data_IF_276244423702
#
_entry.id   IF_276244423702
#
_cell.length_a   1.000
_cell.length_b   1.000
_cell.length_c   1.000
_cell.angle_alpha   90.00
_cell.angle_beta   90.00
_cell.angle_gamma   90.00
#
_symmetry.space_group_name_H-M   'P 1'
#
loop_
_entity.id
_entity.type
_entity.pdbx_description
1 polymer ?
#
# COMPACT_ATOMS: atom_id res chain seq x y z
N UNK A 1 -48.49 -15.17 66.60
CA UNK A 1 -49.01 -15.62 65.22
C UNK A 1 -48.74 -14.01 64.62
N UNK A 2 -47.60 -13.76 64.03
CA UNK A 2 -47.36 -12.24 62.95
C UNK A 2 -47.02 -12.60 61.80
N UNK A 3 -47.84 -12.39 60.67
CA UNK A 3 -47.99 -12.80 59.46
C UNK A 3 -46.61 -11.51 58.63
N UNK A 4 -45.31 -12.72 58.32
CA UNK A 4 -44.63 -11.59 57.30
C UNK A 4 -44.51 -11.43 55.80
N UNK A 5 -44.96 -10.48 55.28
CA UNK A 5 -45.36 -10.54 54.21
C UNK A 5 -44.22 -11.26 52.94
N UNK A 6 -44.41 -12.00 51.53
CA UNK A 6 -43.29 -12.65 50.97
C UNK A 6 -43.38 -11.32 49.69
N UNK A 7 -41.77 -10.98 50.10
CA UNK A 7 -41.50 -10.21 48.86
C UNK A 7 -41.27 -10.90 47.58
N UNK A 8 -41.75 -10.48 46.44
CA UNK A 8 -42.13 -11.09 45.23
C UNK A 8 -40.49 -10.86 44.44
N UNK A 9 -40.04 -11.90 44.13
CA UNK A 9 -38.65 -11.85 43.54
C UNK A 9 -39.19 -11.45 41.51
N UNK A 10 -38.98 -10.15 41.73
CA UNK A 10 -39.23 -9.44 40.33
C UNK A 10 -37.69 -9.47 39.24
N UNK A 11 -38.20 -10.45 38.23
CA UNK A 11 -37.91 -9.90 36.99
C UNK A 11 -36.47 -9.76 36.23
N UNK A 12 -35.51 -10.01 36.79
CA UNK A 12 -34.02 -9.93 36.32
C UNK A 12 -33.50 -10.92 34.80
N UNK A 13 -34.64 -11.72 34.83
CA UNK A 13 -34.77 -12.53 32.98
C UNK A 13 -34.72 -11.71 32.21
N UNK A 14 -35.62 -10.79 32.31
CA UNK A 14 -36.43 -9.68 30.85
C UNK A 14 -35.19 -8.72 30.49
N UNK A 15 -34.46 -8.45 31.48
CA UNK A 15 -33.67 -7.18 30.64
C UNK A 15 -32.15 -8.31 30.57
N UNK A 16 -31.67 -9.38 30.50
CA UNK A 16 -30.41 -9.37 30.26
C UNK A 16 -30.94 -10.09 28.60
N UNK A 17 -32.55 -10.65 28.40
CA UNK A 17 -32.72 -10.78 26.73
C UNK A 17 -32.52 -9.56 26.09
N UNK A 18 -33.30 -8.74 26.96
CA UNK A 18 -33.56 -7.30 25.75
C UNK A 18 -31.47 -6.69 25.79
N UNK A 19 -31.04 -6.72 26.25
CA UNK A 19 -29.72 -6.70 26.05
C UNK A 19 -28.99 -7.97 25.25
N UNK A 20 -29.09 -8.87 25.67
CA UNK A 20 -28.64 -9.97 24.48
C UNK A 20 -28.81 -9.46 22.56
N UNK A 21 -30.09 -9.27 22.65
CA UNK A 21 -31.26 -8.87 21.51
C UNK A 21 -30.32 -7.52 20.88
N UNK A 22 -30.23 -6.63 21.91
CA UNK A 22 -29.59 -5.25 21.40
C UNK A 22 -28.48 -5.11 20.74
N UNK A 23 -27.67 -6.04 21.84
CA UNK A 23 -26.30 -6.31 20.94
C UNK A 23 -25.89 -7.40 19.39
N UNK A 24 -26.66 -8.36 19.46
CA UNK A 24 -27.03 -8.79 18.42
C UNK A 24 -27.31 -8.08 17.41
N UNK A 25 -28.16 -7.17 17.56
CA UNK A 25 -28.59 -5.79 16.55
C UNK A 25 -27.78 -5.31 16.05
N UNK A 26 -26.62 -4.72 16.91
CA UNK A 26 -25.63 -4.13 17.08
C UNK A 26 -25.01 -4.53 16.01
N UNK A 27 -24.33 -5.60 16.04
CA UNK A 27 -23.54 -6.74 15.55
C UNK A 27 -24.25 -6.75 14.15
N UNK A 28 -25.47 -7.24 13.97
CA UNK A 28 -25.57 -7.28 12.43
C UNK A 28 -26.09 -6.17 11.98
N UNK A 29 -26.20 -4.82 12.33
CA UNK A 29 -25.89 -3.86 11.73
C UNK A 29 -24.85 -3.06 11.29
N UNK A 30 -23.52 -3.30 12.27
CA UNK A 30 -22.24 -3.63 12.19
C UNK A 30 -21.60 -4.32 10.48
N UNK A 31 -22.18 -5.45 10.54
CA UNK A 31 -22.01 -6.56 9.21
C UNK A 31 -22.55 -6.23 7.86
N UNK A 32 -23.71 -5.20 8.67
CA UNK A 32 -24.52 -4.74 6.73
C UNK A 32 -24.19 -3.63 6.33
N UNK A 33 -23.21 -2.74 7.19
CA UNK A 33 -22.65 -1.59 7.04
C UNK A 33 -21.21 -1.72 6.01
N UNK A 34 -20.83 -3.38 5.98
CA UNK A 34 -19.95 -3.70 4.82
C UNK A 34 -20.87 -3.61 3.40
N UNK A 35 -21.05 -2.34 2.82
CA UNK A 35 -21.78 -2.46 1.68
C UNK A 35 -21.17 -3.58 0.60
N UNK A 36 -21.61 -4.50 0.12
CA UNK A 36 -20.93 -5.95 -0.61
C UNK A 36 -20.63 -5.20 -2.03
N UNK A 37 -19.16 -5.81 -1.64
CA UNK A 37 -18.49 -4.71 -3.03
C UNK A 37 -19.31 -5.48 -3.89
N UNK A 38 -19.07 -4.73 -5.38
CA UNK A 38 -19.74 -5.51 -6.81
C UNK A 38 -19.03 -6.66 -7.17
N UNK A 39 -19.80 -7.49 -7.50
CA UNK A 39 -18.82 -8.89 -7.79
C UNK A 39 -18.97 -9.17 -9.07
N UNK A 40 -18.00 -9.82 -9.78
CA UNK A 40 -18.23 -9.84 -11.91
C UNK A 40 -17.62 -8.35 -12.48
N UNK A 41 -16.90 -7.79 -11.61
CA UNK A 41 -16.23 -6.26 -12.81
C UNK A 41 -15.44 -6.56 -13.33
N UNK A 42 -14.90 -7.76 -13.65
CA UNK A 42 -13.78 -7.95 -14.88
C UNK A 42 -14.73 -8.71 -15.70
N UNK A 43 -15.56 -8.75 -16.37
CA UNK A 43 -16.24 -8.63 -17.43
C UNK A 43 -15.72 -7.72 -18.05
N UNK A 44 -15.26 -7.78 -19.58
CA UNK A 44 -15.15 -6.97 -20.36
C UNK A 44 -15.91 -5.95 -20.87
N UNK A 45 -15.94 -4.84 -20.45
CA UNK A 45 -17.16 -4.03 -21.04
C UNK A 45 -17.49 -3.03 -22.49
N UNK A 46 -16.22 -3.38 -23.07
CA UNK A 46 -16.84 -3.24 -24.70
C UNK A 46 -15.57 -1.78 -24.94
N UNK A 47 -15.93 -0.75 -25.95
CA UNK A 47 -15.09 0.13 -26.23
C UNK A 47 -15.34 1.19 -24.94
N UNK A 48 -14.28 1.97 -25.05
CA UNK A 48 -13.50 3.09 -24.13
C UNK A 48 -13.83 4.41 -24.78
N UNK A 49 -14.55 5.25 -24.32
CA UNK A 49 -15.09 6.69 -24.58
C UNK A 49 -13.96 7.46 -24.66
N UNK A 50 -14.12 8.63 -25.54
CA UNK A 50 -13.31 9.72 -25.36
C UNK A 50 -12.96 10.19 -24.32
N UNK A 51 -11.98 10.60 -23.91
CA UNK A 51 -11.63 11.37 -22.62
C UNK A 51 -11.27 10.42 -21.16
N UNK A 52 -11.62 8.88 -21.44
CA UNK A 52 -11.09 7.39 -20.74
C UNK A 52 -10.24 7.20 -20.72
N UNK A 53 -8.97 7.57 -19.49
CA UNK A 53 -7.62 6.59 -19.83
C UNK A 53 -7.95 5.05 -19.89
N UNK A 54 -6.98 4.49 -19.84
CA UNK A 54 -6.47 3.24 -19.56
C UNK A 54 -5.56 2.37 -19.00
N UNK A 55 -5.71 1.98 -17.87
CA UNK A 55 -3.96 1.74 -17.78
C UNK A 55 -4.10 -0.22 -18.10
N UNK A 56 -3.28 -0.59 -18.65
CA UNK A 56 -2.86 -1.94 -19.09
C UNK A 56 -1.76 -2.39 -17.95
N UNK A 57 -2.22 -4.08 -17.42
CA UNK A 57 -1.59 -4.60 -16.27
C UNK A 57 -1.24 -6.02 -16.65
N UNK A 58 -0.45 -6.40 -16.22
CA UNK A 58 -0.12 -7.81 -16.39
C UNK A 58 0.30 -8.37 -14.76
N UNK A 59 -1.15 -9.26 -14.72
CA UNK A 59 -1.45 -10.10 -13.82
C UNK A 59 -1.43 -11.44 -13.52
N UNK A 60 -0.02 -11.07 -12.66
CA UNK A 60 0.24 -12.84 -12.12
C UNK A 60 -0.53 -12.90 -11.21
N UNK A 61 -1.02 -14.37 -11.09
CA UNK A 61 -1.81 -15.20 -9.62
C UNK A 61 -1.49 -16.59 -9.26
N UNK A 62 -1.24 -16.78 -8.23
CA UNK A 62 -1.20 -18.35 -7.53
C UNK A 62 -2.73 -18.88 -7.36
N UNK A 63 -4.23 -18.42 -7.44
CA UNK A 63 -4.97 -17.99 -6.90
C UNK A 63 -5.98 -19.40 -8.05
N UNK A 64 -6.56 -20.42 -7.63
CA UNK A 64 -7.68 -21.29 -8.51
C UNK A 64 -8.70 -20.29 -9.27
N UNK A 65 -8.63 -20.32 -10.78
CA UNK A 65 -9.48 -20.44 -11.83
C UNK A 65 -10.64 -20.06 -10.71
N UNK A 66 -12.09 -19.25 -11.30
CA UNK A 66 -13.07 -18.96 -11.08
C UNK A 66 -13.68 -19.70 -12.39
N UNK A 67 -15.47 -20.28 -11.81
CA UNK A 67 -16.06 -20.09 -13.23
C UNK A 67 -17.06 -19.16 -13.59
N UNK A 68 -16.78 -18.51 -12.78
CA UNK A 68 -17.59 -16.91 -13.06
C UNK A 68 -16.71 -16.14 -13.66
N UNK A 69 -16.83 -15.45 -15.22
CA UNK A 69 -15.86 -14.46 -15.87
C UNK A 69 -15.82 -13.66 -15.30
N UNK A 70 -16.55 -13.05 -14.43
CA UNK A 70 -16.67 -11.87 -14.17
C UNK A 70 -15.47 -11.58 -12.73
N UNK A 71 -15.34 -12.71 -12.26
CA UNK A 71 -14.25 -13.11 -11.17
C UNK A 71 -12.87 -13.32 -11.31
N UNK A 72 -12.57 -14.05 -12.46
CA UNK A 72 -11.86 -14.83 -13.04
C UNK A 72 -11.05 -15.66 -12.20
N UNK A 73 -10.25 -15.47 -11.18
CA UNK A 73 -9.90 -16.24 -10.06
C UNK A 73 -10.24 -16.10 -8.81
N UNK A 74 -10.47 -17.21 -7.51
CA UNK A 74 -11.51 -17.24 -6.97
C UNK A 74 -10.26 -17.08 -5.83
N UNK A 75 -11.12 -17.01 -4.77
CA UNK A 75 -9.75 -16.81 -3.07
C UNK A 75 -9.63 -18.09 -3.12
N UNK A 76 -9.36 -19.15 -3.96
CA UNK A 76 -8.53 -20.57 -3.44
C UNK A 76 -7.25 -20.49 -4.09
N UNK A 77 -6.33 -21.88 -3.33
CA UNK A 77 -5.23 -21.91 -3.81
C UNK A 77 -5.00 -22.63 -5.44
N UNK A 78 -4.53 -22.10 -6.45
CA UNK A 78 -4.52 -22.78 -7.63
C UNK A 78 -3.26 -23.52 -7.84
N UNK A 79 -3.16 -24.50 -8.95
CA UNK A 79 -2.46 -25.61 -8.61
C UNK A 79 -0.37 -24.77 -9.57
N UNK A 80 -1.09 -23.53 -10.13
CA UNK A 80 -0.10 -22.82 -11.18
C UNK A 80 -0.21 -21.83 -11.29
N UNK A 81 1.02 -21.16 -11.73
CA UNK A 81 0.49 -19.62 -11.80
C UNK A 81 0.20 -19.56 -13.06
N UNK A 82 -1.07 -18.81 -13.07
CA UNK A 82 -1.63 -17.62 -14.07
C UNK A 82 -1.21 -16.45 -14.29
N UNK A 83 -0.92 -16.41 -15.65
CA UNK A 83 -0.64 -14.74 -15.89
C UNK A 83 -2.25 -14.08 -17.22
N UNK A 84 -2.21 -13.02 -16.85
CA UNK A 84 -3.32 -12.68 -18.06
C UNK A 84 -3.25 -11.21 -18.59
N UNK A 85 -3.10 -11.01 -18.94
CA UNK A 85 -3.11 -9.11 -19.78
C UNK A 85 -4.71 -8.45 -19.69
N UNK A 86 -4.47 -7.72 -18.82
CA UNK A 86 -5.65 -7.03 -18.13
C UNK A 86 -5.64 -5.06 -18.00
N UNK A 87 -6.83 -4.77 -19.08
CA UNK A 87 -6.65 -3.85 -19.49
C UNK A 87 -8.11 -2.95 -18.59
N UNK A 88 -7.75 -1.77 -17.63
CA UNK A 88 -8.42 -1.00 -16.79
C UNK A 88 -9.30 0.12 -17.25
N UNK A 89 -10.19 0.76 -17.67
CA UNK A 89 -10.34 1.60 -17.70
C UNK A 89 -10.52 2.68 -16.70
N UNK A 90 -10.85 4.13 -16.61
CA UNK A 90 -10.35 4.91 -15.23
C UNK A 90 -11.00 6.18 -16.03
N UNK A 91 -12.12 6.56 -14.86
CA UNK A 91 -13.07 8.01 -15.68
C UNK A 91 -12.43 9.18 -15.73
N UNK A 92 -13.28 10.17 -16.41
CA UNK A 92 -12.04 11.40 -16.53
C UNK A 92 -11.89 11.84 -15.12
N UNK A 93 -10.92 12.56 -15.08
CA UNK A 93 -10.50 13.25 -14.08
C UNK A 93 -11.20 14.49 -13.13
N UNK A 94 -12.23 14.78 -14.03
CA UNK A 94 -13.11 15.88 -13.43
C UNK A 94 -14.25 15.05 -12.75
N UNK A 95 -14.57 13.60 -13.27
CA UNK A 95 -15.62 13.01 -12.53
C UNK A 95 -14.87 11.65 -11.22
N UNK A 96 -13.95 11.71 -11.08
CA UNK A 96 -13.29 11.46 -10.12
C UNK A 96 -12.31 11.86 -8.62
N UNK A 97 -12.42 10.79 -7.95
CA UNK A 97 -10.87 11.43 -6.90
C UNK A 97 -9.81 10.70 -7.06
N UNK A 98 -8.92 11.66 -6.67
CA UNK A 98 -7.24 10.56 -6.81
C UNK A 98 -7.43 10.05 -5.67
N UNK A 99 -6.72 8.82 -5.51
CA UNK A 99 -6.88 8.14 -4.59
C UNK A 99 -7.94 6.97 -4.38
N UNK A 100 -9.35 7.37 -4.82
CA UNK A 100 -10.65 6.46 -5.05
C UNK A 100 -10.65 5.60 -6.08
N UNK A 101 -11.09 4.28 -5.72
CA UNK A 101 -11.52 3.45 -7.00
C UNK A 101 -12.57 3.57 -7.14
N UNK A 102 -13.44 4.12 -8.15
CA UNK A 102 -14.83 4.02 -7.76
C UNK A 102 -15.65 3.34 -8.63
N UNK A 103 -16.23 2.13 -7.95
CA UNK A 103 -16.39 1.06 -7.80
C UNK A 103 -17.69 1.33 -8.48
N UNK A 104 -17.96 0.17 -9.69
CA UNK A 104 -19.58 0.68 -10.34
C UNK A 104 -20.49 0.02 -9.52
N UNK A 105 -21.74 0.37 -8.76
CA UNK A 105 -22.56 0.32 -8.26
C UNK A 105 -24.07 -0.86 -8.60
N UNK A 106 -23.90 -1.00 -10.24
CA UNK A 106 -24.57 -1.96 -11.15
C UNK A 106 -23.57 -2.41 -12.16
N UNK A 107 -24.02 -3.48 -12.99
CA UNK A 107 -23.45 -4.18 -13.66
C UNK A 107 -24.48 -3.88 -15.06
N UNK A 108 -23.76 -3.89 -16.14
CA UNK A 108 -23.13 -3.58 -16.91
C UNK A 108 -22.30 -2.15 -16.35
N UNK A 109 -20.91 -1.75 -16.19
CA UNK A 109 -20.59 -0.39 -15.53
C UNK A 109 -20.26 0.65 -16.05
N UNK A 110 -20.70 2.15 -16.28
CA UNK A 110 -20.30 3.43 -16.88
C UNK A 110 -18.89 3.49 -16.58
N UNK A 111 -18.26 3.80 -17.97
CA UNK A 111 -16.87 3.93 -18.02
C UNK A 111 -16.51 5.49 -17.95
N UNK A 112 -17.93 6.09 -17.97
CA UNK A 112 -17.81 7.61 -17.69
C UNK A 112 -17.42 8.00 -15.87
N UNK A 113 -17.82 6.92 -15.49
CA UNK A 113 -18.09 7.65 -13.85
C UNK A 113 -17.36 5.69 -13.26
N UNK A 114 -17.49 5.31 -13.66
CA UNK A 114 -16.75 3.96 -12.89
C UNK A 114 -16.08 3.32 -13.63
N UNK A 115 -14.73 2.44 -12.80
CA UNK A 115 -13.60 1.90 -13.43
C UNK A 115 -14.29 0.54 -13.56
N UNK A 116 -13.63 0.44 -14.80
CA UNK A 116 -14.10 -1.01 -15.87
C UNK A 116 -13.01 -1.57 -16.86
N UNK A 117 -13.71 -2.98 -17.09
CA UNK A 117 -12.53 -3.81 -17.67
C UNK A 117 -12.50 -3.62 -18.99
N UNK A 118 -11.66 -3.13 -19.76
CA UNK A 118 -12.11 -3.03 -20.74
C UNK A 118 -11.49 -4.10 -21.89
N UNK A 119 -10.36 -5.19 -21.29
CA UNK A 119 -10.56 -6.37 -21.81
C UNK A 119 -9.40 -7.13 -20.83
N UNK A 120 -9.13 -8.94 -21.38
CA UNK A 120 -8.97 -9.67 -20.12
C UNK A 120 -8.41 -11.00 -21.34
N UNK A 121 -6.90 -10.97 -21.75
CA UNK A 121 -6.39 -11.94 -22.29
C UNK A 121 -5.67 -12.93 -21.47
N UNK A 122 -5.41 -14.28 -21.36
CA UNK A 122 -4.41 -14.49 -21.17
C UNK A 122 -3.07 -14.85 -21.86
N UNK A 123 -2.24 -14.77 -20.71
CA UNK A 123 -0.90 -14.56 -21.37
C UNK A 123 -0.39 -16.24 -21.25
N UNK A 124 -0.20 -16.79 -21.91
CA UNK A 124 0.30 -18.65 -22.11
C UNK A 124 1.71 -19.13 -22.35
N UNK A 125 2.43 -18.15 -22.81
CA UNK A 125 3.93 -18.41 -23.42
C UNK A 125 4.27 -17.14 -22.74
N UNK A 126 5.94 -17.82 -22.33
CA UNK A 126 6.56 -16.32 -22.15
C UNK A 126 7.09 -15.55 -22.93
N UNK A 127 7.08 -15.85 -24.58
CA UNK A 127 6.83 -15.19 -25.71
C UNK A 127 5.67 -14.23 -25.41
N UNK A 128 4.72 -14.41 -25.20
CA UNK A 128 3.75 -13.34 -25.11
C UNK A 128 3.74 -12.37 -24.19
N UNK A 129 4.25 -12.90 -22.64
CA UNK A 129 4.61 -11.90 -21.74
C UNK A 129 5.91 -11.59 -21.87
N UNK A 130 6.70 -11.76 -22.75
CA UNK A 130 8.21 -10.66 -23.27
C UNK A 130 7.59 -9.50 -24.08
N UNK A 131 6.58 -10.19 -25.36
CA UNK A 131 6.08 -9.03 -25.74
C UNK A 131 4.97 -7.93 -25.29
N UNK A 132 4.65 -8.39 -24.09
CA UNK A 132 3.58 -7.32 -23.52
C UNK A 132 4.73 -6.42 -22.64
N UNK A 133 5.76 -6.63 -21.45
CA UNK A 133 6.84 -6.17 -21.13
C UNK A 133 7.37 -5.31 -22.24
N UNK A 134 7.99 -5.59 -23.18
CA UNK A 134 8.63 -4.94 -24.67
C UNK A 134 7.37 -3.52 -24.67
N UNK A 135 6.06 -3.85 -25.02
CA UNK A 135 5.37 -2.68 -25.33
C UNK A 135 4.94 -2.01 -24.29
N UNK A 136 5.20 -2.02 -22.96
CA UNK A 136 5.04 -1.14 -21.74
C UNK A 136 6.00 -0.95 -21.03
N UNK A 137 7.54 -1.68 -21.02
CA UNK A 137 8.73 -0.62 -20.51
C UNK A 137 8.74 0.68 -21.07
N UNK A 138 9.32 1.26 -20.80
CA UNK A 138 8.84 3.09 -20.78
C UNK A 138 11.24 3.06 -20.95
N UNK A 139 11.56 3.97 -21.44
CA UNK A 139 13.04 4.22 -21.97
C UNK A 139 13.72 3.87 -20.68
N UNK A 140 13.66 3.93 -19.71
CA UNK A 140 14.09 3.45 -18.33
C UNK A 140 14.53 1.77 -17.69
N UNK A 141 13.52 1.20 -18.70
CA UNK A 141 13.41 -0.14 -18.13
C UNK A 141 12.91 -0.91 -17.04
N UNK A 142 12.10 0.22 -16.18
CA UNK A 142 11.53 -0.28 -14.84
C UNK A 142 10.00 -1.28 -14.67
N UNK A 143 10.39 -2.02 -13.84
CA UNK A 143 8.79 -2.57 -13.89
C UNK A 143 8.76 -2.33 -11.66
N UNK A 144 7.28 -1.97 -11.87
CA UNK A 144 6.80 -2.06 -10.54
C UNK A 144 5.63 -3.36 -10.45
N UNK A 145 6.07 -4.15 -9.76
CA UNK A 145 5.72 -5.24 -9.27
C UNK A 145 4.69 -4.91 -7.90
N UNK A 146 3.42 -4.52 -7.72
CA UNK A 146 3.00 -4.57 -6.71
C UNK A 146 2.29 -5.96 -6.25
N UNK A 147 2.29 -6.42 -4.66
CA UNK A 147 1.69 -7.25 -3.86
C UNK A 147 0.55 -6.97 -3.26
N UNK A 148 -0.70 -7.03 -3.24
CA UNK A 148 -1.84 -6.95 -2.69
C UNK A 148 -2.01 -7.41 -0.79
N UNK A 149 -2.80 -6.76 0.12
CA UNK A 149 -2.79 -7.53 1.57
C UNK A 149 -3.78 -8.52 1.36
N UNK A 150 -3.93 -8.84 2.69
CA UNK A 150 -4.92 -8.99 3.57
C UNK A 150 -6.50 -8.65 2.95
N UNK A 151 -7.60 -10.03 2.79
CA UNK A 151 -9.06 -9.63 2.54
C UNK A 151 -9.36 -8.80 1.43
N UNK A 152 -8.30 -9.00 0.46
CA UNK A 152 -8.57 -8.40 -1.41
C UNK A 152 -8.92 -9.96 -2.10
N UNK A 153 -10.35 -9.81 -2.86
CA UNK A 153 -10.79 -10.45 -4.44
C UNK A 153 -9.37 -10.46 -4.94
N UNK A 154 -9.71 -11.10 -6.02
CA UNK A 154 -8.72 -10.95 -7.21
C UNK A 154 -9.46 -9.36 -7.88
N UNK A 155 -10.16 -8.90 -8.06
CA UNK A 155 -10.84 -7.64 -8.61
C UNK A 155 -10.53 -6.63 -7.82
N UNK A 156 -10.65 -6.54 -6.55
CA UNK A 156 -10.34 -5.50 -5.64
C UNK A 156 -8.42 -5.25 -5.96
N UNK A 157 -7.77 -6.26 -6.09
CA UNK A 157 -6.05 -6.24 -6.28
C UNK A 157 -6.03 -5.14 -7.26
N UNK A 158 -6.53 -6.14 -8.49
CA UNK A 158 -6.36 -5.10 -10.13
C UNK A 158 -7.01 -3.92 -10.08
N UNK A 159 -8.06 -3.58 -9.64
CA UNK A 159 -8.80 -2.08 -9.83
C UNK A 159 -8.18 -1.51 -8.71
N UNK A 160 -7.40 -1.31 -7.04
CA UNK A 160 -6.63 -0.50 -6.66
C UNK A 160 -5.47 -0.69 -7.15
N UNK A 161 -4.95 -1.62 -7.93
CA UNK A 161 -3.06 -1.58 -8.53
C UNK A 161 -3.58 -0.28 -9.65
N UNK A 162 -4.16 -0.59 -11.16
CA UNK A 162 -4.79 0.29 -11.73
C UNK A 162 -5.15 1.91 -11.16
N UNK A 163 -5.67 1.91 -9.80
CA UNK A 163 -5.30 3.66 -9.38
C UNK A 163 -4.15 3.53 -8.97
N UNK A 164 -3.44 3.07 -8.44
CA UNK A 164 -2.37 3.46 -7.95
C UNK A 164 -1.28 3.70 -9.36
N UNK A 165 -1.08 2.68 -10.11
CA UNK A 165 -0.47 3.19 -11.60
C UNK A 165 -1.05 5.02 -12.04
N UNK A 166 -2.23 4.90 -12.08
CA UNK A 166 -2.56 5.86 -13.22
C UNK A 166 -2.81 7.56 -12.43
N UNK A 167 -3.28 6.97 -10.89
CA UNK A 167 -2.53 8.23 -9.88
C UNK A 167 -1.22 8.70 -9.80
N UNK A 168 -0.36 7.92 -9.26
CA UNK A 168 1.19 7.97 -9.74
C UNK A 168 1.77 8.64 -10.28
N UNK A 169 0.98 8.41 -11.28
CA UNK A 169 2.11 8.57 -12.93
C UNK A 169 3.46 7.84 -12.90
N UNK A 170 3.53 6.63 -12.55
CA UNK A 170 4.69 5.93 -12.78
C UNK A 170 5.03 5.78 -13.91
N UNK A 171 6.34 5.93 -13.82
CA UNK A 171 7.15 5.61 -15.56
C UNK A 171 7.68 4.15 -15.28
N UNK A 172 6.84 3.28 -15.02
CA UNK A 172 7.11 1.85 -14.89
C UNK A 172 5.99 1.11 -15.64
N UNK A 173 7.02 -0.42 -16.15
CA UNK A 173 5.43 -1.32 -16.71
C UNK A 173 4.99 -2.00 -15.40
N UNK A 174 3.46 -2.28 -15.61
CA UNK A 174 2.81 -2.40 -13.69
C UNK A 174 2.67 -3.68 -13.90
N UNK A 175 2.72 -4.26 -13.08
CA UNK A 175 3.21 -6.01 -13.14
C UNK A 175 2.27 -6.39 -11.36
N UNK A 176 1.54 -6.60 -11.21
CA UNK A 176 0.80 -7.30 -9.84
C UNK A 176 0.65 -8.57 -9.85
N UNK A 177 1.18 -9.44 -8.62
CA UNK A 177 0.68 -10.51 -8.41
C UNK A 177 -0.11 -10.91 -7.21
N UNK A 178 -1.07 -11.69 -7.43
CA UNK A 178 -2.21 -11.31 -6.53
C UNK A 178 -2.27 -13.19 -6.21
N UNK A 179 -2.21 -13.29 -4.45
CA UNK A 179 -2.32 -14.68 -4.27
C UNK A 179 -3.49 -14.67 -3.40
N UNK A 180 -3.83 -16.03 -2.95
CA UNK A 180 -4.85 -16.75 -2.64
C UNK A 180 -5.67 -15.81 -1.32
N UNK A 181 -6.43 -14.90 -1.34
CA UNK A 181 -6.91 -14.02 -0.36
C UNK A 181 -8.53 -14.68 -0.22
N UNK A 182 -9.45 -15.08 0.81
CA UNK A 182 -10.74 -15.35 0.67
C UNK A 182 -11.45 -13.81 1.12
N UNK A 183 -11.14 -12.22 0.88
CA UNK A 183 -11.74 -11.28 1.16
C UNK A 183 -12.56 -11.68 2.69
N UNK A 184 -12.45 -12.71 3.47
CA UNK A 184 -13.22 -12.81 4.86
C UNK A 184 -12.33 -12.45 5.85
N UNK A 185 -12.56 -11.63 7.17
CA UNK A 185 -12.03 -11.58 7.89
C UNK A 185 -11.56 -12.36 9.00
N UNK A 186 -12.60 -13.72 8.76
CA UNK A 186 -12.50 -14.82 9.59
C UNK A 186 -11.83 -16.02 8.87
N UNK A 187 -10.93 -15.54 7.51
CA UNK A 187 -10.00 -16.00 6.97
C UNK A 187 -8.68 -15.86 7.65
N UNK A 188 -8.27 -14.86 8.33
CA UNK A 188 -6.92 -14.23 8.41
C UNK A 188 -5.63 -15.29 8.38
N UNK A 189 -5.99 -16.50 9.26
CA UNK A 189 -4.73 -17.99 9.11
C UNK A 189 -5.20 -18.63 7.63
N UNK A 190 -6.08 -18.48 6.89
CA UNK A 190 -6.12 -19.30 5.62
C UNK A 190 -4.81 -18.16 4.50
N UNK A 191 -5.23 -16.78 4.50
CA UNK A 191 -4.54 -15.77 3.66
C UNK A 191 -3.35 -15.83 4.41
N UNK A 192 -2.82 -15.58 5.77
CA UNK A 192 -1.52 -16.04 6.03
C UNK A 192 -0.58 -16.89 5.77
N UNK A 193 -1.22 -18.43 5.83
CA UNK A 193 -0.69 -19.89 5.16
C UNK A 193 -0.67 -19.46 3.63
N UNK A 194 -1.32 -19.05 2.64
CA UNK A 194 -1.10 -18.67 1.44
C UNK A 194 -0.63 -17.47 0.47
N UNK A 195 -0.17 -16.75 1.72
CA UNK A 195 0.84 -15.76 1.55
C UNK A 195 2.36 -17.10 1.13
N UNK A 196 2.80 -17.39 2.19
CA UNK A 196 3.98 -18.43 2.01
C UNK A 196 3.53 -19.83 1.04
N UNK A 197 2.66 -20.44 0.72
CA UNK A 197 2.09 -21.08 -0.03
C UNK A 197 2.45 -20.31 -2.33
N UNK A 198 2.43 -18.83 -1.98
CA UNK A 198 2.50 -18.31 -3.09
C UNK A 198 4.11 -17.79 -3.04
N UNK A 199 4.78 -18.09 -2.31
CA UNK A 199 6.11 -17.58 -2.24
C UNK A 199 7.35 -17.67 -3.58
N UNK A 200 7.25 -19.07 -3.97
CA UNK A 200 8.27 -19.50 -4.86
C UNK A 200 7.28 -19.28 -6.04
N UNK A 201 5.85 -18.89 -6.17
CA UNK A 201 5.77 -18.39 -7.59
C UNK A 201 5.99 -16.93 -7.78
N UNK A 202 6.04 -16.09 -6.36
CA UNK A 202 6.84 -14.75 -6.63
C UNK A 202 7.98 -14.76 -6.69
N UNK A 203 9.32 -15.17 -6.14
CA UNK A 203 10.47 -15.51 -6.49
C UNK A 203 10.49 -15.71 -7.65
N UNK A 204 9.84 -17.10 -8.41
CA UNK A 204 10.05 -17.45 -10.00
C UNK A 204 9.26 -16.22 -10.81
N UNK A 205 8.34 -15.36 -10.66
CA UNK A 205 8.05 -13.97 -11.54
C UNK A 205 9.36 -13.17 -11.16
N UNK A 206 9.96 -12.76 -10.32
CA UNK A 206 10.78 -11.68 -10.00
C UNK A 206 12.66 -12.31 -10.45
N UNK A 207 12.70 -13.52 -10.66
CA UNK A 207 13.79 -14.01 -11.23
C UNK A 207 13.69 -14.14 -12.95
N UNK A 208 12.19 -14.50 -13.14
CA UNK A 208 12.10 -14.62 -14.55
C UNK A 208 12.44 -13.02 -15.02
N UNK A 209 11.44 -12.16 -15.02
CA UNK A 209 11.56 -10.02 -14.85
C UNK A 209 13.21 -10.10 -14.65
N UNK A 210 14.12 -10.54 -14.07
CA UNK A 210 15.16 -9.84 -13.77
C UNK A 210 16.30 -10.98 -14.40
N UNK A 211 16.16 -11.73 -15.15
CA UNK A 211 16.58 -12.50 -16.31
C UNK A 211 16.52 -11.72 -17.68
N UNK A 212 15.61 -10.93 -18.00
CA UNK A 212 14.74 -9.95 -19.50
C UNK A 212 15.83 -8.63 -19.36
N UNK A 213 16.98 -8.91 -20.54
CA UNK A 213 17.87 -8.06 -20.60
C UNK A 213 17.23 -6.50 -20.59
N UNK A 214 15.85 -6.23 -21.37
CA UNK A 214 15.15 -4.94 -21.29
C UNK A 214 15.06 -4.52 -19.82
N UNK A 215 15.00 -5.00 -18.56
CA UNK A 215 14.35 -4.55 -17.27
C UNK A 215 15.95 -4.07 -17.32
N UNK A 216 16.10 -2.99 -16.53
CA UNK A 216 17.09 -2.33 -15.96
C UNK A 216 16.71 -2.35 -13.98
N UNK A 217 15.19 -2.31 -13.79
CA UNK A 217 15.12 -1.90 -12.52
C UNK A 217 14.03 -2.62 -11.91
N UNK A 218 13.29 -3.16 -11.03
CA UNK A 218 12.64 -3.65 -10.33
C UNK A 218 12.06 -2.83 -9.24
N UNK A 219 11.36 -2.35 -8.79
CA UNK A 219 11.00 -1.79 -8.17
C UNK A 219 9.49 -3.10 -7.23
N UNK A 220 9.28 -3.19 -6.03
CA UNK A 220 8.30 -4.29 -5.57
C UNK A 220 7.53 -3.39 -4.38
N UNK A 221 6.46 -2.99 -4.44
CA UNK A 221 5.76 -2.89 -3.75
C UNK A 221 4.62 -3.79 -2.97
N UNK A 222 4.62 -3.92 -1.79
CA UNK A 222 3.94 -4.76 -1.09
C UNK A 222 2.65 -3.70 -0.26
N UNK A 223 1.44 -4.30 0.24
CA UNK A 223 0.70 -3.65 0.87
C UNK A 223 0.24 -4.79 2.07
N UNK A 224 0.15 -4.33 3.31
CA UNK A 224 -0.56 -5.30 4.94
C UNK A 224 0.26 -6.68 4.74
N UNK A 225 -0.66 -7.71 4.51
CA UNK A 225 -0.17 -8.69 4.62
C UNK A 225 0.97 -9.35 3.54
N UNK A 226 0.34 -8.97 2.22
CA UNK A 226 1.53 -8.93 1.38
C UNK A 226 2.78 -8.46 1.58
N UNK A 227 3.60 -7.82 2.73
CA UNK A 227 4.69 -7.39 3.17
C UNK A 227 5.37 -8.24 3.15
N UNK A 228 4.73 -9.20 4.40
CA UNK A 228 5.19 -10.72 4.55
C UNK A 228 5.84 -11.78 3.41
N UNK A 229 4.46 -11.93 2.18
CA UNK A 229 5.15 -12.61 1.52
C UNK A 229 6.45 -12.00 0.42
N UNK A 230 6.14 -10.62 0.28
CA UNK A 230 7.46 -9.79 -0.50
C UNK A 230 8.46 -10.18 0.09
N UNK A 231 8.64 -9.94 1.72
CA UNK A 231 10.03 -9.96 2.24
C UNK A 231 10.67 -11.64 2.65
N UNK A 232 9.69 -12.22 2.76
CA UNK A 232 9.69 -13.88 2.82
C UNK A 232 10.60 -14.48 1.20
N UNK A 233 9.73 -14.19 0.44
CA UNK A 233 10.56 -14.15 -1.18
C UNK A 233 11.82 -13.61 -1.59
N UNK A 234 12.41 -12.17 -0.77
CA UNK A 234 13.86 -12.03 -1.13
C UNK A 234 14.46 -12.80 -0.22
N UNK A 235 13.98 -12.86 1.15
CA UNK A 235 14.84 -13.56 2.29
C UNK A 235 15.20 -15.21 1.46
N UNK A 236 13.84 -15.68 0.80
CA UNK A 236 14.08 -17.05 0.14
C UNK A 236 15.13 -16.92 -1.10
N UNK A 237 15.52 -16.13 -1.61
CA UNK A 237 16.16 -15.27 -2.95
C UNK A 237 17.77 -15.69 -2.53
N UNK A 238 17.65 -14.64 -1.60
CA UNK A 238 18.75 -14.13 -0.61
C UNK A 238 19.49 -15.91 -0.38
N UNK A 239 18.89 -16.43 0.35
CA UNK A 239 19.35 -18.12 1.03
C UNK A 239 19.94 -19.10 -0.43
N UNK A 240 18.99 -18.96 -1.38
CA UNK A 240 18.90 -19.45 -2.22
C UNK A 240 20.72 -19.26 -3.44
N UNK A 241 20.21 -17.91 -3.53
CA UNK A 241 21.68 -17.37 -4.44
C UNK A 241 22.86 -16.54 -3.88
N UNK A 242 22.71 -16.74 -2.65
CA UNK A 242 23.36 -15.91 -1.79
C UNK A 242 23.62 -14.09 -1.76
N UNK A 243 22.83 -13.79 -2.27
CA UNK A 243 21.98 -12.39 -2.60
C UNK A 243 20.76 -12.37 -3.32
N UNK A 244 20.18 -11.24 -2.56
CA UNK A 244 18.96 -10.31 -3.84
C UNK A 244 19.24 -10.03 -4.96
N UNK A 245 18.69 -10.38 -6.29
CA UNK A 245 19.11 -10.03 -7.57
C UNK A 245 19.17 -8.60 -7.74
N UNK A 246 20.50 -7.79 -8.35
CA UNK A 246 20.79 -6.27 -8.16
C UNK A 246 19.91 -6.10 -8.95
N UNK A 247 19.43 -6.30 -9.85
CA UNK A 247 17.92 -5.41 -10.79
C UNK A 247 16.88 -4.81 -9.74
N UNK A 248 16.66 -5.88 -8.58
CA UNK A 248 15.41 -5.36 -7.39
C UNK A 248 16.21 -4.52 -6.70
N UNK A 249 16.29 -3.22 -6.74
CA UNK A 249 16.87 -2.12 -6.31
C UNK A 249 15.84 -1.29 -4.89
N UNK A 250 14.44 -1.75 -5.57
CA UNK A 250 13.68 -0.75 -4.31
C UNK A 250 12.54 -1.71 -3.46
N UNK A 251 12.28 -1.68 -2.44
CA UNK A 251 10.76 -2.39 -1.88
C UNK A 251 10.35 -1.25 -0.91
N UNK A 252 9.12 -1.10 -1.42
CA UNK A 252 7.88 -0.54 -0.41
C UNK A 252 6.99 -1.42 0.29
N UNK A 253 7.12 -1.05 1.31
CA UNK A 253 6.09 -1.93 2.11
C UNK A 253 5.55 -0.98 2.85
N UNK A 254 3.77 -0.72 2.47
CA UNK A 254 3.08 -0.41 3.23
C UNK A 254 1.95 -0.75 3.80
N UNK A 255 1.93 0.12 4.84
CA UNK A 255 1.30 -0.75 6.32
C UNK A 255 1.74 -1.63 6.37
N UNK A 256 3.41 -2.03 6.67
CA UNK A 256 3.42 -3.38 7.00
C UNK A 256 2.59 -4.38 7.66
N UNK A 257 2.14 -5.45 7.79
CA UNK A 257 1.66 -6.74 8.43
C UNK A 257 2.55 -7.49 8.88
N UNK A 258 3.63 -6.93 9.34
CA UNK A 258 5.02 -7.67 9.77
C UNK A 258 5.40 -7.47 11.15
N UNK A 259 5.81 -9.09 11.65
CA UNK A 259 6.35 -8.55 13.12
C UNK A 259 7.69 -8.20 13.00
N UNK A 260 7.85 -7.35 13.73
CA UNK A 260 9.31 -6.23 14.23
C UNK A 260 10.22 -7.34 13.99
N UNK A 261 10.42 -8.57 15.27
CA UNK A 261 10.70 -9.20 15.29
C UNK A 261 11.65 -9.92 14.17
N UNK A 262 10.16 -10.65 13.79
CA UNK A 262 10.60 -11.38 12.40
C UNK A 262 10.93 -10.91 11.40
N UNK A 263 10.64 -9.57 10.82
CA UNK A 263 11.28 -8.89 9.70
C UNK A 263 12.71 -8.46 10.15
N UNK A 264 13.24 -8.11 11.34
CA UNK A 264 14.51 -7.91 12.19
C UNK A 264 15.43 -9.11 11.37
N UNK A 265 15.04 -10.87 11.34
CA UNK A 265 15.80 -11.76 10.91
C UNK A 265 15.24 -11.70 9.68
N UNK A 266 14.36 -11.69 8.89
CA UNK A 266 14.46 -11.52 7.57
C UNK A 266 15.08 -10.46 6.90
N UNK A 267 15.38 -9.61 7.32
CA UNK A 267 15.96 -8.39 6.93
C UNK A 267 17.36 -8.85 6.52
N UNK A 268 18.11 -9.28 8.37
CA UNK A 268 19.61 -9.38 7.93
C UNK A 268 19.76 -10.69 7.20
N UNK A 269 19.00 -11.32 6.82
CA UNK A 269 19.24 -12.80 5.97
C UNK A 269 19.83 -12.00 4.09
N UNK A 270 18.81 -11.01 4.16
CA UNK A 270 19.40 -10.64 3.08
C UNK A 270 20.82 -10.18 2.54
N UNK A 271 21.23 -10.24 3.69
CA UNK A 271 22.94 -10.04 3.76
C UNK A 271 22.90 -8.19 3.26
N UNK A 272 24.17 -7.36 3.00
CA UNK A 272 24.43 -5.89 2.78
C UNK A 272 24.35 -5.63 1.56
N UNK A 273 24.08 -6.38 0.44
CA UNK A 273 23.76 -6.56 -0.55
C UNK A 273 22.51 -6.43 -1.19
N UNK A 274 21.81 -5.43 -0.30
CA UNK A 274 20.09 -5.89 -0.37
C UNK A 274 19.35 -4.42 -1.04
N UNK A 275 18.15 -4.69 -1.68
CA UNK A 275 17.48 -3.16 -1.92
C UNK A 275 17.38 -2.08 -0.74
N UNK A 276 17.00 -0.98 -1.54
CA UNK A 276 16.39 0.08 -0.55
C UNK A 276 15.16 -0.02 -0.33
N UNK A 277 14.95 -0.39 1.08
CA UNK A 277 13.59 0.03 1.97
C UNK A 277 13.10 1.58 2.16
N UNK A 278 12.33 1.38 1.61
CA UNK A 278 10.72 2.26 2.69
C UNK A 278 9.69 1.60 2.83
N UNK A 279 9.37 2.21 4.22
CA UNK A 279 8.67 1.99 5.02
C UNK A 279 7.28 3.15 4.92
N UNK A 280 5.86 2.54 4.89
CA UNK A 280 4.90 3.35 5.53
C UNK A 280 4.14 3.12 6.66
N UNK A 281 4.61 4.08 7.46
CA UNK A 281 3.49 3.54 8.71
C UNK A 281 2.60 4.64 9.17
N UNK A 282 2.02 3.88 10.07
CA UNK A 282 0.59 4.70 10.34
C UNK A 282 0.29 4.30 12.01
N UNK A 283 0.83 4.51 12.66
CA UNK A 283 0.26 4.48 14.77
C UNK A 283 -1.24 4.44 14.96
N UNK A 284 -1.87 5.23 14.31
CA UNK A 284 -3.52 4.95 14.18
C UNK A 284 -4.19 3.83 13.30
N UNK A 285 -3.14 2.83 12.47
CA UNK A 285 -4.21 2.28 11.99
C UNK A 285 -4.75 1.27 12.44
N UNK A 286 -5.68 0.71 12.38
CA UNK A 286 -6.75 0.16 12.97
C UNK A 286 -7.02 -1.11 12.57
N UNK A 287 -6.75 -1.53 11.44
CA UNK A 287 -6.66 -3.16 10.67
C UNK A 287 -4.88 -3.88 11.71
N UNK A 288 -3.97 -2.82 11.52
CA UNK A 288 -2.68 -3.25 12.09
C UNK A 288 -3.24 -3.84 13.75
N UNK A 289 -3.82 -2.94 14.27
CA UNK A 289 -4.46 -3.08 15.56
C UNK A 289 -5.02 -4.51 16.18
N UNK A 290 -5.97 -4.56 14.88
CA UNK A 290 -6.69 -5.79 15.42
C UNK A 290 -5.37 -7.32 15.00
N UNK A 291 -4.47 -7.07 13.63
CA UNK A 291 -3.91 -8.02 13.66
C UNK A 291 -2.86 -8.29 14.73
N UNK A 292 -2.24 -7.22 15.32
CA UNK A 292 -1.58 -7.55 16.60
C UNK A 292 -2.30 -8.64 17.44
N UNK A 293 -3.60 -8.24 17.83
CA UNK A 293 -4.66 -8.67 19.03
C UNK A 293 -4.51 -10.14 18.45
N UNK A 294 -4.67 -10.21 17.09
CA UNK A 294 -4.66 -11.83 16.56
C UNK A 294 -3.47 -12.64 16.91
N UNK A 295 -2.43 -11.88 16.93
CA UNK A 295 -0.99 -12.45 16.60
C UNK A 295 -0.24 -12.21 17.87
N UNK A 296 -1.17 -12.96 18.94
CA UNK A 296 -0.61 -12.89 20.52
C UNK A 296 -0.02 -11.32 20.91
N UNK A 297 -0.45 -10.09 20.67
CA UNK A 297 -0.03 -8.96 20.58
C UNK A 297 1.49 -8.60 20.44
N UNK A 298 2.07 -9.33 19.43
CA UNK A 298 3.31 -8.54 18.98
C UNK A 298 3.43 -7.32 18.42
N UNK A 299 4.21 -6.65 18.13
CA UNK A 299 4.45 -5.16 17.18
C UNK A 299 4.27 -5.40 16.00
N UNK A 300 3.39 -4.41 15.36
CA UNK A 300 3.65 -4.74 13.75
C UNK A 300 4.14 -3.22 13.12
N UNK A 301 4.96 -4.09 12.05
CA UNK A 301 6.05 -3.08 11.63
C UNK A 301 5.55 -1.46 11.19
N UNK A 302 3.94 -2.02 10.23
CA UNK A 302 3.60 -0.61 9.87
C UNK A 302 2.73 0.66 11.05
N UNK A 303 2.78 0.03 12.18
CA UNK A 303 2.58 1.09 13.27
C UNK A 303 3.04 1.17 14.34
N UNK A 304 5.04 1.08 13.81
CA UNK A 304 6.06 1.28 15.12
C UNK A 304 5.70 2.76 15.31
N UNK A 305 6.40 3.32 16.23
CA UNK A 305 6.74 5.07 16.12
C UNK A 305 7.74 5.20 15.90
N UNK A 306 8.75 5.43 14.42
CA UNK A 306 10.08 5.88 13.94
C UNK A 306 10.78 6.40 14.83
N UNK A 307 10.12 7.06 15.78
CA UNK A 307 11.21 8.08 16.52
C UNK A 307 11.55 7.44 17.70
N UNK A 308 10.59 6.71 18.58
CA UNK A 308 11.17 6.15 19.76
C UNK A 308 12.16 5.08 19.58
N UNK A 309 12.67 4.66 20.24
CA UNK A 309 13.84 3.28 20.59
C UNK A 309 12.67 2.45 21.04
N UNK A 310 13.61 1.07 20.47
CA UNK A 310 14.28 0.89 20.36
C UNK A 310 14.66 0.79 18.04
N UNK A 311 12.86 1.36 18.00
CA UNK A 311 12.95 1.50 16.47
C UNK A 311 13.91 2.51 15.82
N UNK A 312 14.08 3.50 16.12
CA UNK A 312 14.76 4.70 15.38
C UNK A 312 16.25 4.22 15.19
N UNK A 313 16.98 3.31 15.91
CA UNK A 313 18.22 3.42 16.43
C UNK A 313 18.58 2.05 15.12
N UNK A 314 17.56 1.38 15.66
CA UNK A 314 17.26 0.30 14.18
C UNK A 314 17.39 0.38 13.08
N UNK A 315 16.53 1.50 12.39
CA UNK A 315 16.10 2.09 11.23
C UNK A 315 17.50 2.76 10.71
N UNK A 316 17.80 3.62 11.56
CA UNK A 316 19.32 4.65 10.98
C UNK A 316 20.10 3.75 10.76
N UNK A 317 20.65 2.53 11.78
CA UNK A 317 21.18 1.81 11.17
C UNK A 317 21.45 0.40 9.89
N UNK A 318 20.13 0.58 9.86
CA UNK A 318 20.01 -0.46 8.64
C UNK A 318 19.68 0.56 7.35
N UNK A 319 19.43 2.24 7.51
CA UNK A 319 19.29 2.85 6.45
C UNK A 319 18.11 2.64 5.45
N UNK A 320 17.00 2.48 6.37
CA UNK A 320 15.65 1.90 6.17
C UNK A 320 15.05 3.55 6.51
N UNK A 321 14.48 3.74 4.92
CA UNK A 321 13.52 5.04 5.44
C UNK A 321 12.23 5.03 5.37
N UNK A 322 11.27 5.99 6.10
CA UNK A 322 10.22 5.91 7.08
C UNK A 322 9.34 6.53 6.44
N UNK A 323 8.31 6.73 6.06
CA UNK A 323 7.38 7.74 5.89
C UNK A 323 6.14 7.78 7.04
N UNK A 324 5.94 8.29 7.95
CA UNK A 324 4.63 8.01 9.10
C UNK A 324 3.80 8.98 8.44
N UNK A 325 2.50 8.43 8.24
CA UNK A 325 1.34 8.65 7.47
C UNK A 325 0.63 8.88 9.24
N UNK A 326 1.05 8.94 9.67
CA UNK A 326 -0.28 9.10 11.30
C UNK A 326 -1.13 10.57 11.26
N UNK A 327 -0.19 11.12 10.62
CA UNK A 327 -0.68 12.90 10.75
C UNK A 327 -1.57 12.88 9.76
N UNK A 328 -1.68 12.10 8.68
CA UNK A 328 -2.55 12.08 7.49
C UNK A 328 -4.06 12.00 7.81
N UNK A 329 -4.76 12.81 7.46
CA UNK A 329 -6.23 12.79 7.93
C UNK A 329 -7.20 11.96 6.32
N UNK A 330 -6.51 11.50 5.79
CA UNK A 330 -7.12 10.96 5.01
C UNK A 330 -6.71 9.35 4.50
N UNK A 331 -7.97 8.59 4.31
CA UNK A 331 -7.61 7.03 4.25
C UNK A 331 -9.18 6.41 4.72
N UNK A 332 -9.42 5.39 4.46
CA UNK A 332 -10.30 4.48 4.83
C UNK A 332 -10.75 4.30 6.21
N UNK A 333 -12.07 3.80 6.53
CA UNK A 333 -12.22 4.25 7.92
C UNK A 333 -11.47 3.30 8.94
N UNK A 334 -10.71 2.42 8.83
CA UNK A 334 -9.84 2.02 9.34
C UNK A 334 -8.01 2.71 9.02
N UNK A 335 -7.70 3.72 9.06
CA UNK A 335 -6.59 4.12 8.19
C UNK A 335 -5.45 3.14 7.81
N UNK A 336 -5.83 2.51 7.18
CA UNK A 336 -5.07 1.36 6.26
C UNK A 336 -4.48 1.58 5.21
N UNK A 337 -5.47 2.05 4.26
CA UNK A 337 -5.35 2.21 2.99
C UNK A 337 -4.29 3.94 2.68
N UNK A 338 -3.98 4.89 3.56
CA UNK A 338 -3.38 5.91 3.56
C UNK A 338 -2.43 6.15 2.22
N UNK A 339 -1.27 4.84 2.25
CA UNK A 339 -0.68 4.81 1.26
C UNK A 339 -1.10 5.02 -0.66
N UNK A 340 -2.48 4.68 -0.64
CA UNK A 340 -3.24 4.89 -1.90
C UNK A 340 -4.24 5.72 -2.13
N UNK A 341 -4.69 6.13 -1.11
CA UNK A 341 -5.97 7.20 -0.79
C UNK A 341 -5.53 8.57 -0.69
N UNK A 342 -4.66 8.83 -0.16
CA UNK A 342 -4.19 9.71 -0.08
C UNK A 342 -3.14 10.55 -1.07
N UNK A 343 -3.75 11.61 -1.89
CA UNK A 343 -3.27 11.57 -3.29
C UNK A 343 -2.20 12.30 -3.08
N UNK A 344 -1.64 12.99 -2.04
CA UNK A 344 0.11 13.22 -2.12
C UNK A 344 0.82 12.38 -1.67
N UNK A 345 0.36 11.08 -0.81
CA UNK A 345 0.93 10.07 -0.87
C UNK A 345 1.35 9.26 -2.14
N UNK A 346 0.02 9.42 -2.94
CA UNK A 346 0.35 8.61 -4.20
C UNK A 346 1.09 9.10 -5.20
N UNK A 347 1.17 10.27 -5.29
CA UNK A 347 1.59 11.29 -6.46
C UNK A 347 3.56 11.31 -6.00
N UNK A 348 3.77 11.10 -4.50
CA UNK A 348 4.88 10.94 -3.53
C UNK A 348 5.68 9.37 -4.36
N UNK A 349 4.45 8.49 -4.21
CA UNK A 349 4.98 7.15 -4.74
C UNK A 349 5.97 7.17 -6.44
N UNK A 350 4.59 8.05 -6.78
CA UNK A 350 4.82 8.25 -8.35
C UNK A 350 6.38 8.84 -8.51
N UNK A 351 6.37 10.00 -8.23
CA UNK A 351 7.71 10.96 -8.45
C UNK A 351 9.13 10.52 -8.25
N UNK A 352 9.18 10.13 -7.05
CA UNK A 352 10.18 9.80 -5.93
C UNK A 352 10.80 8.44 -5.88
N UNK A 353 9.59 7.62 -5.58
CA UNK A 353 9.93 6.22 -4.65
C UNK A 353 10.43 5.21 -6.28
N UNK A 354 9.66 5.75 -7.12
CA UNK A 354 9.50 4.63 -8.23
C UNK A 354 10.56 5.42 -9.21
N UNK A 355 10.62 6.56 -9.69
CA UNK A 355 11.77 7.24 -10.36
C UNK A 355 13.23 6.96 -10.20
N UNK A 356 13.04 6.52 -8.68
CA UNK A 356 14.89 6.61 -7.79
C UNK A 356 15.29 7.59 -7.44
N UNK A 357 14.68 8.81 -6.99
CA UNK A 357 14.97 10.18 -6.39
C UNK A 357 14.76 9.74 -4.83
N UNK A 358 15.48 9.64 -4.41
CA UNK A 358 15.67 10.03 -2.71
C UNK A 358 14.34 10.44 -2.18
N UNK A 359 14.01 10.89 -1.24
CA UNK A 359 12.79 11.64 -0.50
C UNK A 359 14.00 12.53 -0.37
N UNK A 360 15.22 12.40 -0.26
CA UNK A 360 16.15 13.45 0.59
C UNK A 360 16.53 14.19 -0.73
N UNK A 361 16.16 14.32 -1.45
CA UNK A 361 17.31 15.03 -2.88
C UNK A 361 16.44 16.68 -2.73
N UNK A 362 17.94 17.52 -2.03
CA UNK A 362 17.61 18.93 -1.50
C UNK A 362 17.30 19.68 -2.26
N UNK A 363 17.23 19.51 -3.97
CA UNK A 363 17.23 20.81 -5.03
C UNK A 363 15.37 20.48 -5.42
N UNK A 364 14.57 19.86 -4.60
CA UNK A 364 13.18 19.84 -4.52
C UNK A 364 12.59 19.56 -3.51
N UNK A 365 12.12 20.81 -2.51
CA UNK A 365 11.13 20.56 -1.23
C UNK A 365 10.22 19.98 -1.69
N UNK A 366 10.16 19.19 -0.88
CA UNK A 366 8.60 18.14 -0.73
C UNK A 366 7.86 19.41 -0.14
N UNK A 367 8.23 20.47 -0.15
CA UNK A 367 7.49 21.94 0.48
C UNK A 367 6.69 22.84 -0.80
N UNK A 368 7.54 22.64 -1.53
CA UNK A 368 7.12 23.69 -3.14
C UNK A 368 5.85 23.19 -3.44
N UNK A 369 5.29 21.86 -3.32
CA UNK A 369 4.16 21.81 -4.44
C UNK A 369 2.88 21.44 -3.37
N UNK A 370 3.01 20.80 -1.93
CA UNK A 370 2.61 20.62 -0.76
C UNK A 370 1.84 21.88 -0.22
N UNK A 371 2.82 23.05 -0.21
CA UNK A 371 2.50 23.98 0.44
C UNK A 371 1.91 25.61 -0.37
N UNK A 372 1.87 25.24 -1.66
CA UNK A 372 1.67 26.51 -2.73
C UNK A 372 -0.02 26.86 -2.22
N UNK A 373 -0.73 25.88 -1.41
CA UNK A 373 -2.31 26.65 -1.83
C UNK A 373 -2.39 27.57 -0.32
N UNK A 374 -1.71 27.61 0.18
CA UNK A 374 -1.87 28.49 1.56
C UNK A 374 -0.52 29.56 1.53
N UNK A 375 -0.70 30.80 1.47
CA UNK A 375 0.06 31.97 1.83
C UNK A 375 0.48 32.59 0.50
N UNK A 376 0.12 33.98 -0.05
CA UNK A 376 0.78 34.50 -0.47
C UNK A 376 1.35 35.52 0.29
N UNK A 377 2.26 36.07 0.19
CA UNK A 377 3.55 37.05 -0.22
C UNK A 377 4.44 36.95 0.72
N UNK A 378 5.52 36.99 -0.20
CA UNK A 378 7.17 37.66 -0.24
C UNK A 378 8.29 37.14 0.87
N UNK A 379 9.14 36.57 0.14
CA UNK A 379 10.81 36.79 -0.03
C UNK A 379 11.44 36.23 1.36
N UNK A 380 11.15 36.15 2.52
CA UNK A 380 11.80 35.67 3.13
C UNK A 380 11.63 33.62 3.88
N UNK A 381 10.83 33.42 2.84
CA UNK A 381 10.13 31.95 3.32
C UNK A 381 10.65 30.62 2.92
N UNK A 382 12.22 30.71 2.39
CA UNK A 382 12.83 29.79 2.03
C UNK A 382 13.02 28.68 3.05
N UNK A 383 13.62 29.04 4.39
CA UNK A 383 14.21 28.35 5.07
C UNK A 383 13.27 27.61 6.11
N UNK A 384 12.29 28.53 6.22
CA UNK A 384 11.04 28.06 7.03
C UNK A 384 10.16 27.35 6.74
N UNK A 385 9.99 27.50 5.40
CA UNK A 385 8.55 26.77 4.79
C UNK A 385 9.03 25.43 4.51
N UNK A 386 10.43 25.26 3.86
CA UNK A 386 11.15 23.79 4.15
C UNK A 386 10.39 23.09 5.32
N UNK A 387 10.53 23.74 6.52
CA UNK A 387 10.63 23.50 7.80
C UNK A 387 8.74 22.84 8.37
N UNK A 388 7.89 23.55 7.81
CA UNK A 388 6.77 23.80 7.99
C UNK A 388 5.74 22.48 7.11
N UNK A 389 6.04 22.16 6.24
CA UNK A 389 5.53 21.75 5.17
C UNK A 389 5.81 20.00 5.17
N UNK A 390 6.70 19.69 5.93
CA UNK A 390 7.37 18.53 6.48
C UNK A 390 5.98 17.78 7.51
N UNK A 391 5.33 18.84 7.80
CA UNK A 391 4.16 18.48 9.28
C UNK A 391 3.16 17.27 9.10
N UNK A 392 2.94 16.91 7.80
CA UNK A 392 1.95 15.72 7.69
C UNK A 392 2.53 14.46 7.71
N UNK A 393 3.85 14.38 6.93
CA UNK A 393 4.24 13.25 6.61
C UNK A 393 5.86 13.32 7.25
N UNK A 394 5.70 12.45 8.30
CA UNK A 394 7.33 12.44 8.68
C UNK A 394 8.18 11.82 8.27
N UNK A 395 9.31 12.21 7.67
CA UNK A 395 10.54 11.03 6.79
C UNK A 395 11.78 10.88 8.12
N UNK A 396 11.78 9.69 8.15
CA UNK A 396 13.12 9.51 9.19
C UNK A 396 13.92 8.29 8.08
N UNK A 397 14.76 9.47 7.90
CA UNK A 397 15.96 8.96 6.73
C UNK A 397 17.32 9.57 7.22
N UNK A 398 18.42 8.43 7.25
CA UNK A 398 19.77 9.02 8.24
C UNK A 398 20.05 10.22 7.00
N UNK A 399 20.12 10.47 6.09
CA UNK A 399 20.75 11.63 4.84
C UNK A 399 19.28 12.80 4.73
N UNK A 400 18.04 12.54 5.18
CA UNK A 400 17.12 13.56 5.30
C UNK A 400 17.62 13.83 6.67
N UNK A 401 17.99 13.71 7.52
CA UNK A 401 18.18 14.04 9.07
C UNK A 401 19.06 14.92 9.30
N UNK A 402 20.26 14.42 8.36
CA UNK A 402 21.42 15.34 8.30
C UNK A 402 20.95 16.65 7.51
N UNK A 403 20.19 16.37 6.14
CA UNK A 403 19.77 17.71 5.83
C UNK A 403 18.87 18.81 6.73
N UNK A 404 18.24 18.27 6.99
CA UNK A 404 17.09 18.58 8.43
C UNK A 404 17.89 19.67 9.34
N UNK A 405 18.81 18.72 9.76
CA UNK A 405 19.92 19.63 10.78
C UNK A 405 20.21 20.90 10.32
N UNK A 406 20.59 20.87 9.36
CA UNK A 406 21.39 21.47 8.20
C UNK A 406 20.45 22.62 7.85
N UNK A 407 19.00 22.21 7.70
CA UNK A 407 18.30 23.59 7.51
C UNK A 407 18.14 23.78 8.24
N UNK A 408 17.64 23.36 9.95
CA UNK A 408 17.29 24.20 11.32
C UNK A 408 18.98 24.91 11.66
N UNK A 409 20.27 24.47 11.04
CA UNK A 409 21.33 25.76 11.60
C UNK A 409 21.22 26.46 11.10
N UNK A 410 21.00 26.53 9.23
CA UNK A 410 21.09 27.81 8.65
C UNK A 410 19.44 28.60 8.96
N UNK A 411 18.75 28.23 9.23
CA UNK A 411 17.46 28.72 9.80
C UNK A 411 17.68 29.52 11.14
N UNK A 412 18.33 28.79 11.98
CA UNK A 412 18.92 29.51 13.39
C UNK A 412 20.17 30.63 12.64
N UNK A 413 21.06 30.76 12.28
CA UNK A 413 22.09 32.03 11.85
C UNK A 413 21.39 32.51 10.89
N UNK A 414 20.22 32.23 10.04
CA UNK A 414 19.45 33.53 9.85
C UNK A 414 18.65 34.71 10.33
N UNK A 415 18.14 33.80 11.83
CA UNK A 415 17.65 34.68 12.69
C UNK A 415 18.53 35.29 13.40
N UNK A 416 19.87 34.48 13.98
CA UNK A 416 20.93 35.25 14.24
C UNK A 416 21.56 36.54 13.48
N UNK A 417 21.65 36.41 12.39
CA UNK A 417 22.02 37.48 11.14
C UNK A 417 20.94 38.60 11.37
N UNK A 418 19.85 38.56 11.27
CA UNK A 418 18.55 39.35 11.49
C UNK A 418 18.82 40.16 12.76
N UNK A 419 19.11 39.16 13.43
CA UNK A 419 18.86 40.15 14.82
C UNK A 419 20.42 41.24 15.43
N UNK A 420 21.25 40.38 14.99
CA UNK A 420 22.45 41.31 14.98
C UNK A 420 22.30 42.73 14.05
N UNK A 421 21.66 42.50 12.70
CA UNK A 421 21.11 43.11 11.60
C UNK A 421 20.66 44.70 12.49
N UNK A 422 19.38 44.14 12.89
CA UNK A 422 18.61 44.72 14.06
C UNK A 422 19.13 46.10 15.15
N UNK A 423 19.94 45.27 15.43
CA UNK A 423 20.54 45.63 17.10
C UNK A 423 22.01 46.67 16.54
N UNK A 424 22.13 47.18 15.19
CA UNK A 424 23.34 47.43 14.65
C UNK A 424 23.06 49.19 14.21
N UNK A 425 21.40 49.49 14.72
CA UNK A 425 20.90 50.84 13.59
C UNK A 425 20.55 51.63 14.72
#
# INVERSE_FOLDING_TARGET
MKDEPIVGRKDCSRRRRGSRIVAIAVLALGLAACGSRPEGVLVPGGAVPEGVSTVDLLVATTRAPSDDPGVLFSGERGSELAVTDIVVSIPPEDRREVGQVQWPSRLPADPLKDFTTVSVKPVETEAEGRGWLRNHLSSNGRVLVFVHGFNNRHEDAVYRFAQIVHDSKADAAPVIFTWPSRASILDYNYDKESTNYSRDALEELLRQAAAEPEIREIVIMAHSMGTWLAVETLRQMAIRDGRVHPKIDQVILAAPDLDVDVFGQQFRALGKDRPHFTLFVSQDDRALTLSRRISGNVDRLGQIDPAAEPYRTMLEKQGITVLDLTALKSGDRLNHGKFAESPDVVKLIGNRLIEGQTVTDSQVGIGERLGAVALGTAQTVGSAASIAVTTPIAVFDPVTRRNYDDQWRRFGNSLGGAAATAAGQ
#
